data_IF_780658542758
#
_entry.id   IF_780658542758
#
_cell.length_a   1.000
_cell.length_b   1.000
_cell.length_c   1.000
_cell.angle_alpha   90.00
_cell.angle_beta   90.00
_cell.angle_gamma   90.00
#
_symmetry.space_group_name_H-M   'P 1'
#
loop_
_entity.id
_entity.type
_entity.pdbx_description
1 polymer ?
#
# COMPACT_ATOMS: atom_id res chain seq x y z
N UNK A 1 10.83 12.35 8.17
CA UNK A 1 10.41 12.79 7.05
C UNK A 1 11.16 12.52 5.93
N UNK A 2 12.04 12.28 5.90
CA UNK A 2 12.44 11.91 4.61
C UNK A 2 12.55 10.62 3.89
N UNK A 3 12.49 9.63 4.70
CA UNK A 3 12.14 8.39 4.83
C UNK A 3 11.10 8.39 3.54
N UNK A 4 10.08 9.05 3.79
CA UNK A 4 8.73 9.40 3.04
C UNK A 4 8.91 9.52 1.57
N UNK A 5 9.59 10.60 1.73
CA UNK A 5 10.12 11.03 -0.12
C UNK A 5 10.80 10.13 -0.72
N UNK A 6 12.01 9.62 0.15
CA UNK A 6 12.24 8.14 -0.45
C UNK A 6 12.09 7.06 -1.12
N UNK A 7 10.83 6.47 -0.19
CA UNK A 7 9.58 5.48 -0.71
C UNK A 7 8.70 5.98 -1.76
N UNK A 8 8.72 7.19 -1.86
CA UNK A 8 7.18 8.08 -3.21
C UNK A 8 8.29 7.85 -4.32
N UNK A 9 9.61 8.49 -4.60
CA UNK A 9 10.80 8.41 -5.47
C UNK A 9 10.92 6.69 -6.20
N UNK A 10 11.19 5.57 -4.94
CA UNK A 10 11.32 4.46 -5.39
C UNK A 10 10.28 3.71 -5.68
N UNK A 11 8.57 3.99 -5.36
CA UNK A 11 7.46 3.89 -5.70
C UNK A 11 7.22 4.34 -7.57
N UNK A 12 7.81 5.35 -7.73
CA UNK A 12 7.72 6.29 -8.54
C UNK A 12 8.41 5.85 -9.84
N UNK A 13 9.83 5.61 -9.35
CA UNK A 13 10.60 4.60 -10.15
C UNK A 13 10.24 3.72 -10.94
N UNK A 14 10.05 2.99 -9.90
CA UNK A 14 9.42 1.78 -10.31
C UNK A 14 8.55 1.32 -10.93
N UNK A 15 7.16 2.34 -10.97
CA UNK A 15 5.86 2.61 -11.71
C UNK A 15 6.53 2.69 -13.51
N UNK A 16 7.28 3.87 -12.93
CA UNK A 16 7.90 4.18 -14.69
C UNK A 16 8.89 2.97 -15.56
N UNK A 17 9.79 2.41 -14.62
CA UNK A 17 10.58 1.43 -15.27
C UNK A 17 9.68 -0.01 -16.15
N UNK A 18 8.42 0.15 -15.35
CA UNK A 18 7.36 -0.93 -15.79
C UNK A 18 6.76 -0.53 -16.71
N UNK A 19 6.11 0.97 -16.88
CA UNK A 19 5.80 1.47 -17.67
C UNK A 19 6.18 1.23 -19.44
N UNK A 20 7.52 1.55 -18.73
CA UNK A 20 8.34 1.67 -20.75
C UNK A 20 8.75 0.42 -21.19
N UNK A 21 8.52 -0.70 -20.11
CA UNK A 21 9.10 -2.20 -20.34
C UNK A 21 8.02 -3.62 -20.52
N UNK A 22 6.73 -3.27 -19.86
CA UNK A 22 5.85 -4.21 -20.15
C UNK A 22 4.29 -3.46 -20.18
N UNK A 23 3.29 -4.05 -20.73
CA UNK A 23 1.79 -3.62 -21.14
C UNK A 23 1.11 -4.83 -19.70
N UNK A 24 0.80 -5.31 -19.25
CA UNK A 24 0.62 -5.94 -18.07
C UNK A 24 1.50 -6.51 -16.78
N UNK A 25 1.44 -5.35 -16.54
CA UNK A 25 2.52 -5.13 -15.06
C UNK A 25 1.25 -4.15 -13.88
N UNK A 26 2.45 -4.59 -12.75
CA UNK A 26 1.73 -3.59 -11.39
C UNK A 26 2.67 -4.10 -10.32
N UNK A 27 2.86 -2.33 -9.77
CA UNK A 27 3.70 -2.31 -8.39
C UNK A 27 2.66 -2.38 -7.58
N UNK A 28 2.89 -3.56 -5.88
CA UNK A 28 2.38 -3.55 -4.97
C UNK A 28 3.80 -3.00 -3.79
N UNK A 29 3.13 -1.83 -3.08
CA UNK A 29 4.04 -1.56 -2.08
C UNK A 29 2.71 -1.43 -0.53
N UNK A 30 3.53 -1.82 0.81
CA UNK A 30 2.96 -2.19 1.83
C UNK A 30 4.53 -2.05 3.31
N UNK A 31 3.67 -1.36 3.84
CA UNK A 31 4.62 -0.56 4.82
C UNK A 31 4.40 -1.79 6.09
N UNK A 32 5.37 -2.93 6.28
CA UNK A 32 5.30 -3.83 7.58
C UNK A 32 4.86 -3.81 8.98
N UNK A 33 5.13 -1.94 9.14
CA UNK A 33 4.84 -1.75 10.72
C UNK A 33 4.51 -0.28 10.44
N UNK A 34 3.95 0.65 10.88
CA UNK A 34 4.27 2.38 11.64
C UNK A 34 5.39 2.49 12.65
N UNK A 35 5.47 3.99 13.07
CA UNK A 35 6.73 4.34 13.86
C UNK A 35 5.86 5.45 14.19
N UNK A 36 6.59 5.39 15.87
CA UNK A 36 6.09 6.04 16.95
C UNK A 36 7.48 7.39 17.18
N UNK A 37 6.94 8.45 16.84
CA UNK A 37 7.32 9.58 17.11
C UNK A 37 7.42 10.04 18.24
N UNK A 38 7.50 9.84 18.93
CA UNK A 38 7.38 10.42 20.49
C UNK A 38 6.02 10.88 20.90
N UNK A 39 4.74 10.63 20.38
CA UNK A 39 3.55 10.49 21.15
C UNK A 39 3.10 9.45 22.17
N UNK A 40 2.87 10.49 23.29
CA UNK A 40 3.02 10.14 24.95
C UNK A 40 3.98 9.38 24.99
N UNK A 41 5.40 10.02 24.43
CA UNK A 41 6.89 9.56 25.18
C UNK A 41 6.73 8.00 24.62
N UNK A 42 6.50 7.67 23.81
CA UNK A 42 6.36 6.25 23.22
C UNK A 42 7.31 6.69 21.74
N UNK A 43 8.65 5.92 21.75
CA UNK A 43 9.35 6.44 20.20
C UNK A 43 9.52 4.92 19.85
N UNK A 44 9.33 5.26 18.36
CA UNK A 44 10.17 3.69 17.48
C UNK A 44 8.95 2.81 17.15
N UNK A 45 8.90 1.51 17.02
CA UNK A 45 7.78 0.43 16.77
C UNK A 45 8.34 -0.61 17.89
N UNK A 46 7.64 -1.86 17.73
CA UNK A 46 7.94 -2.94 18.45
C UNK A 46 7.41 -3.59 19.67
N UNK A 47 6.16 -2.35 20.13
CA UNK A 47 5.38 -2.59 21.38
C UNK A 47 4.34 -3.77 20.69
N UNK A 48 3.84 -4.83 21.76
CA UNK A 48 2.63 -6.17 21.60
C UNK A 48 1.62 -5.16 21.39
N UNK A 49 1.36 -5.94 20.25
CA UNK A 49 -0.22 -5.60 18.81
C UNK A 49 -1.70 -5.10 20.03
N UNK A 50 -1.59 -5.73 21.29
CA UNK A 50 -2.89 -5.44 22.26
C UNK A 50 -2.69 -4.27 22.89
N UNK A 51 -1.03 -3.30 22.81
CA UNK A 51 -0.94 -1.65 23.46
C UNK A 51 -0.04 -1.48 22.33
N UNK A 52 -0.15 -1.29 20.80
CA UNK A 52 0.61 -1.05 20.29
C UNK A 52 -0.34 0.32 20.17
N UNK A 53 0.47 1.31 19.49
CA UNK A 53 -0.39 2.53 19.27
C UNK A 53 -1.10 2.80 17.63
N UNK A 54 -1.69 3.22 17.48
CA UNK A 54 -2.08 3.33 15.81
C UNK A 54 -1.25 3.41 15.28
N UNK A 55 -0.06 4.43 15.79
CA UNK A 55 1.04 4.88 14.58
C UNK A 55 2.29 3.87 14.38
N UNK A 56 2.17 2.55 14.89
CA UNK A 56 2.55 1.47 14.64
C UNK A 56 2.18 0.38 13.90
N UNK A 57 0.69 0.74 13.90
CA UNK A 57 -0.31 -0.27 13.11
C UNK A 57 -1.25 -0.30 11.97
N UNK A 58 -1.13 1.07 12.01
CA UNK A 58 -2.17 1.76 10.63
C UNK A 58 -0.88 2.15 9.68
N UNK A 59 -0.75 1.55 8.55
CA UNK A 59 0.46 1.55 7.31
C UNK A 59 -0.24 2.26 6.06
N UNK A 60 0.77 2.53 5.12
CA UNK A 60 -0.09 2.72 4.37
C UNK A 60 0.14 1.13 3.30
N UNK A 61 -0.93 1.20 2.65
CA UNK A 61 -0.83 -0.12 1.54
C UNK A 61 -1.13 0.69 -0.11
N UNK A 62 -0.19 0.29 -1.42
CA UNK A 62 -0.31 0.89 -2.37
C UNK A 62 -0.61 -0.26 -3.50
N UNK A 63 -1.20 -0.12 -4.30
CA UNK A 63 -0.77 -0.95 -5.91
C UNK A 63 -1.34 0.34 -6.81
N UNK A 64 -0.70 -0.14 -7.79
CA UNK A 64 -0.61 0.24 -9.44
C UNK A 64 -0.61 -0.60 -10.16
N UNK A 65 -1.33 -0.41 -11.28
CA UNK A 65 -1.60 -1.53 -12.41
C UNK A 65 -1.26 -0.51 -14.10
N UNK A 66 -0.74 -1.69 -14.98
CA UNK A 66 -0.69 -1.01 -16.05
C UNK A 66 -1.49 -0.87 -16.87
N UNK A 67 -2.96 -1.34 -16.37
CA UNK A 67 -4.58 -1.41 -17.14
C UNK A 67 -5.10 -0.19 -16.10
N UNK A 68 -6.33 0.66 -16.97
CA UNK A 68 -6.86 2.02 -16.19
C UNK A 68 -7.32 0.79 -15.42
N UNK A 69 -7.94 0.29 -14.45
CA UNK A 69 -8.23 -0.32 -13.01
C UNK A 69 -8.63 0.69 -12.32
N UNK A 70 -9.60 1.42 -12.14
CA UNK A 70 -9.37 2.10 -11.24
C UNK A 70 -10.50 1.01 -10.10
N UNK A 71 -10.07 0.91 -8.99
CA UNK A 71 -10.56 0.43 -8.00
C UNK A 71 -10.77 1.17 -6.56
N UNK A 72 -11.60 1.15 -5.73
CA UNK A 72 -11.86 1.95 -5.18
C UNK A 72 -11.47 1.10 -3.46
N UNK A 73 -10.96 1.25 -2.54
CA UNK A 73 -11.21 0.84 -1.22
C UNK A 73 -11.97 1.70 -0.33
N UNK A 74 -12.77 0.88 -0.43
CA UNK A 74 -14.18 0.88 0.46
C UNK A 74 -14.22 0.19 1.56
N UNK A 75 -13.56 -0.76 2.09
CA UNK A 75 -13.41 -1.49 3.34
C UNK A 75 -11.99 -1.05 4.01
N UNK A 76 -12.24 -1.44 5.28
CA UNK A 76 -10.86 -1.53 5.85
C UNK A 76 -10.41 -2.79 5.41
N UNK A 77 -8.77 -2.34 5.63
CA UNK A 77 -7.82 -4.06 4.71
C UNK A 77 -6.70 -3.94 5.87
N UNK A 78 -6.09 -5.33 6.18
CA UNK A 78 -5.06 -5.55 6.75
C UNK A 78 -3.34 -6.33 5.92
N UNK A 79 -2.72 -6.44 6.41
CA UNK A 79 -1.84 -7.67 5.94
C UNK A 79 -2.87 -9.41 5.77
N UNK A 80 -3.79 -9.34 6.30
CA UNK A 80 -4.18 -10.31 6.14
C UNK A 80 -4.44 -11.04 4.31
N UNK A 81 -5.09 -9.35 3.74
CA UNK A 81 -5.72 -9.46 2.32
C UNK A 81 -4.56 -9.26 1.78
N UNK A 82 -2.94 -9.57 2.10
CA UNK A 82 -2.41 -9.05 0.81
C UNK A 82 -2.17 -10.68 -0.22
N UNK A 83 -1.91 -11.78 0.83
CA UNK A 83 -2.03 -12.86 -0.68
C UNK A 83 -3.06 -13.21 -1.06
N UNK A 84 -4.08 -13.08 -0.88
CA UNK A 84 -5.51 -12.86 -1.50
C UNK A 84 -5.14 -12.05 -2.75
N UNK A 85 -5.12 -10.98 -2.69
CA UNK A 85 -4.46 -10.01 -2.87
C UNK A 85 -3.75 -10.01 -4.77
N UNK A 86 -2.13 -10.34 -4.42
CA UNK A 86 -1.59 -10.69 -5.31
C UNK A 86 -1.74 -11.80 -6.13
N UNK A 87 -2.65 -13.34 -5.53
CA UNK A 87 -2.94 -14.47 -6.27
C UNK A 87 -3.76 -13.79 -7.02
N UNK A 88 -4.81 -12.98 -6.56
CA UNK A 88 -5.94 -12.34 -7.89
C UNK A 88 -5.07 -11.60 -9.07
N UNK A 89 -4.19 -10.86 -8.57
CA UNK A 89 -3.02 -9.82 -9.27
C UNK A 89 -2.51 -10.72 -10.68
N UNK A 90 -1.88 -12.16 -10.22
CA UNK A 90 -1.32 -12.84 -11.16
C UNK A 90 -2.33 -13.57 -11.63
N UNK A 91 -3.76 -13.78 -11.25
CA UNK A 91 -4.66 -14.41 -11.72
C UNK A 91 -4.41 -16.00 -11.94
N UNK A 92 -3.92 -16.50 -10.17
CA UNK A 92 -3.43 -17.90 -9.79
C UNK A 92 -4.86 -18.63 -9.41
N UNK A 93 -4.89 -19.44 -9.66
CA UNK A 93 -5.87 -20.70 -8.93
C UNK A 93 -5.48 -21.37 -8.21
N UNK A 94 -5.43 -21.33 -6.63
CA UNK A 94 -4.64 -22.78 -6.07
C UNK A 94 -5.49 -23.48 -5.53
N UNK A 95 -5.69 -24.68 -4.55
CA UNK A 95 -6.66 -25.54 -4.64
C UNK A 95 -6.64 -25.48 -3.07
N UNK A 96 -6.23 -24.65 -1.95
CA UNK A 96 -6.23 -24.74 -0.92
C UNK A 96 -6.75 -22.61 -0.35
N UNK A 97 -6.65 -21.69 -1.35
CA UNK A 97 -6.52 -20.72 -1.55
C UNK A 97 -7.75 -20.14 -2.29
N UNK A 98 -8.68 -19.86 -2.12
CA UNK A 98 -9.85 -19.74 -3.14
C UNK A 98 -9.65 -18.64 -3.59
N UNK A 99 -8.93 -18.01 -4.88
CA UNK A 99 -9.05 -16.45 -5.09
C UNK A 99 -10.63 -16.09 -5.07
N UNK A 100 -10.92 -15.28 -3.88
CA UNK A 100 -12.09 -14.57 -3.85
C UNK A 100 -12.21 -13.78 -4.87
N UNK A 101 -13.09 -14.87 -5.74
CA UNK A 101 -13.33 -13.97 -7.34
C UNK A 101 -14.04 -12.37 -7.17
N UNK A 102 -14.37 -12.31 -6.14
CA UNK A 102 -14.97 -10.75 -5.73
C UNK A 102 -14.47 -10.11 -5.46
N UNK A 103 -12.82 -9.82 -5.01
CA UNK A 103 -12.58 -8.92 -4.41
C UNK A 103 -11.16 -8.15 -4.86
N UNK A 104 -11.17 -8.83 -6.58
CA UNK A 104 -9.62 -8.07 -7.92
C UNK A 104 -10.90 -6.60 -8.39
N UNK A 105 -11.69 -6.51 -7.55
CA UNK A 105 -13.07 -5.40 -8.02
C UNK A 105 -12.49 -4.44 -6.66
N UNK A 106 -12.67 -4.64 -5.76
CA UNK A 106 -12.21 -3.92 -4.28
C UNK A 106 -11.64 -3.50 -3.10
N UNK A 107 -10.07 -4.20 -3.67
CA UNK A 107 -9.13 -3.85 -2.83
C UNK A 107 -7.93 -2.64 -3.04
N UNK A 108 -8.30 -2.60 -4.44
CA UNK A 108 -6.63 -1.37 -5.01
C UNK A 108 -6.89 -0.09 -5.32
N UNK A 109 -7.01 0.68 -4.62
CA UNK A 109 -6.85 2.45 -4.99
C UNK A 109 -5.49 2.58 -5.52
N UNK A 110 -5.28 2.89 -6.62
CA UNK A 110 -4.19 3.77 -7.01
C UNK A 110 -4.68 4.94 -6.47
N UNK A 111 -3.72 5.58 -5.72
CA UNK A 111 -3.22 6.83 -5.46
C UNK A 111 -2.69 6.97 -7.02
N UNK A 112 -3.52 8.01 -7.28
CA UNK A 112 -2.30 8.24 -8.60
C UNK A 112 -1.46 9.14 -7.92
N UNK A 113 0.04 9.47 -7.93
CA UNK A 113 0.70 9.92 -7.41
C UNK A 113 0.67 11.16 -8.74
N UNK A 114 -0.06 11.93 -8.62
CA UNK A 114 -0.70 13.21 -8.27
C UNK A 114 0.71 13.95 -7.48
N UNK A 115 1.45 14.83 -7.91
CA UNK A 115 2.48 15.07 -6.39
C UNK A 115 1.65 15.52 -5.49
N UNK A 116 1.89 14.98 -4.33
CA UNK A 116 1.16 14.81 -3.31
C UNK A 116 1.87 15.52 -2.20
N UNK A 117 2.46 16.10 -2.61
CA UNK A 117 3.29 16.86 -1.58
C UNK A 117 3.94 18.14 -2.53
N UNK A 118 2.78 19.15 -2.65
CA UNK A 118 3.12 20.43 -3.09
C UNK A 118 1.90 21.57 -2.14
N UNK A 119 0.77 21.49 -1.18
CA UNK A 119 0.06 21.97 -1.38
C UNK A 119 -0.79 21.60 0.02
N UNK A 120 -0.59 20.87 1.05
CA UNK A 120 -1.49 20.82 2.38
C UNK A 120 -0.53 20.43 3.19
N UNK A 121 0.36 20.29 3.50
CA UNK A 121 1.30 20.15 4.94
C UNK A 121 2.12 21.17 5.61
N UNK A 122 1.43 22.77 4.74
CA UNK A 122 1.64 23.63 5.15
C UNK A 122 0.03 24.78 5.66
N UNK A 123 -0.31 24.08 6.58
CA UNK A 123 -1.23 24.90 7.59
C UNK A 123 -2.17 24.16 8.51
N UNK A 124 -1.69 24.04 9.53
CA UNK A 124 -1.93 24.23 10.92
C UNK A 124 -0.81 23.75 12.04
#
# INVERSE_FOLDING_TARGET
MITVFYIDYLIDSSIQLLKDNYTDSFVFYASDHGESLGERGVYLHGLPYIIAPKEQTHVPMLAWFSDEKSATVDKPSSHDNISHSLLGCLKLKLRFITPLSTYLNSIFSIFRITPLITNNLYLN
#
